data_IF_191765837584
#
_entry.id   IF_191765837584
#
_cell.length_a   1.000
_cell.length_b   1.000
_cell.length_c   1.000
_cell.angle_alpha   90.00
_cell.angle_beta   90.00
_cell.angle_gamma   90.00
#
_symmetry.space_group_name_H-M   'P 1'
#
loop_
_entity.id
_entity.type
_entity.pdbx_description
1 polymer ?
#
# COMPACT_ATOMS: atom_id res chain seq x y z
N UNK A 1 -1.12 0.14 -6.51
CA UNK A 1 -0.72 -0.24 -5.21
C UNK A 1 -1.02 -1.36 -4.29
N UNK A 2 -1.91 -2.10 -4.32
CA UNK A 2 -1.85 -3.43 -4.05
C UNK A 2 -1.44 -4.47 -4.29
N UNK A 3 -0.79 -4.23 -5.89
CA UNK A 3 0.41 -5.47 -6.08
C UNK A 3 1.67 -4.84 -6.25
N UNK A 4 2.12 -3.44 -6.18
CA UNK A 4 3.24 -3.34 -5.95
C UNK A 4 3.76 -3.19 -4.66
N UNK A 5 2.76 -3.05 -3.37
CA UNK A 5 3.51 -3.51 -2.03
C UNK A 5 3.16 -4.84 -1.66
N UNK A 6 2.36 -5.64 -2.69
CA UNK A 6 2.81 -7.14 -2.44
C UNK A 6 3.85 -7.87 -2.82
N UNK A 7 4.41 -6.84 -4.33
CA UNK A 7 5.43 -7.57 -5.21
C UNK A 7 6.89 -6.53 -4.17
N UNK A 8 7.06 -5.78 -3.98
CA UNK A 8 8.39 -4.73 -3.51
C UNK A 8 7.93 -4.84 -1.97
N UNK A 9 7.12 -4.59 -1.09
CA UNK A 9 7.09 -4.53 0.25
C UNK A 9 7.46 -5.66 0.66
N UNK A 10 7.42 -6.76 0.92
CA UNK A 10 6.91 -8.07 0.96
C UNK A 10 8.54 -8.85 0.63
N UNK A 11 8.95 -8.48 -0.39
CA UNK A 11 10.19 -9.27 -0.66
C UNK A 11 11.42 -8.71 -0.22
N UNK A 12 11.30 -7.44 -0.05
CA UNK A 12 12.01 -6.86 1.01
C UNK A 12 12.26 -6.40 1.79
N UNK A 13 11.16 -7.11 2.69
CA UNK A 13 10.59 -7.35 3.97
C UNK A 13 11.39 -8.06 4.80
N UNK A 14 11.35 -9.47 3.92
CA UNK A 14 11.68 -10.61 4.37
C UNK A 14 13.43 -10.62 4.30
N UNK A 15 14.00 -9.83 2.59
CA UNK A 15 15.10 -9.64 2.82
C UNK A 15 16.01 -9.03 3.59
N UNK A 16 15.38 -7.67 4.36
CA UNK A 16 15.98 -6.98 5.53
C UNK A 16 15.79 -7.63 7.39
N UNK A 17 14.80 -8.67 6.75
CA UNK A 17 14.30 -9.34 7.94
C UNK A 17 15.44 -10.44 8.17
N UNK A 18 15.91 -11.18 7.35
CA UNK A 18 16.65 -12.43 7.31
C UNK A 18 18.11 -11.77 7.06
N UNK A 19 19.05 -10.65 6.36
CA UNK A 19 19.60 -9.97 6.18
C UNK A 19 19.69 -8.71 6.98
N UNK A 20 19.61 -9.20 8.32
CA UNK A 20 19.44 -7.79 9.16
C UNK A 20 20.95 -7.94 9.57
N UNK A 21 21.21 -6.01 9.66
CA UNK A 21 22.35 -5.50 9.63
C UNK A 21 23.54 -5.40 8.97
N UNK A 22 22.74 -6.19 7.60
CA UNK A 22 22.96 -5.57 6.35
C UNK A 22 23.08 -4.24 6.01
N UNK A 23 23.78 -3.49 4.90
CA UNK A 23 23.60 -2.58 4.27
C UNK A 23 22.55 -1.98 3.35
N UNK A 24 22.00 -3.32 3.06
CA UNK A 24 20.81 -3.66 2.25
C UNK A 24 19.53 -3.55 3.05
N UNK A 25 19.76 -4.02 4.43
CA UNK A 25 18.70 -3.44 5.97
C UNK A 25 18.55 -1.89 6.19
N UNK A 26 20.18 -1.51 6.26
CA UNK A 26 19.90 0.15 6.71
C UNK A 26 19.51 0.74 5.61
N UNK A 27 19.97 0.54 4.31
CA UNK A 27 19.32 1.64 3.01
C UNK A 27 17.61 1.49 2.85
N UNK A 28 17.04 -0.17 2.79
CA UNK A 28 15.50 0.02 3.17
C UNK A 28 15.18 0.44 4.39
N UNK A 29 15.98 0.28 5.56
CA UNK A 29 14.76 1.13 6.29
C UNK A 29 15.17 2.47 6.23
N UNK A 30 16.20 3.18 5.98
CA UNK A 30 16.25 4.58 6.08
C UNK A 30 15.29 5.17 4.83
N UNK A 31 15.61 4.50 3.52
CA UNK A 31 14.27 4.72 2.56
C UNK A 31 12.79 4.88 3.27
N UNK A 32 12.81 3.83 3.85
CA UNK A 32 11.10 3.49 4.62
C UNK A 32 10.99 4.70 5.49
N UNK A 33 12.21 5.05 6.46
CA UNK A 33 11.74 6.14 7.26
C UNK A 33 11.60 7.61 6.56
N UNK A 34 12.28 7.99 5.75
CA UNK A 34 11.99 9.17 4.85
C UNK A 34 11.33 9.19 4.33
N UNK A 35 10.28 7.89 3.48
CA UNK A 35 8.96 7.80 3.24
C UNK A 35 7.92 7.97 4.01
N UNK A 36 8.07 6.99 5.43
CA UNK A 36 6.96 7.44 6.39
C UNK A 36 6.89 8.97 6.86
N UNK A 37 7.81 9.68 7.43
CA UNK A 37 8.09 10.64 7.63
C UNK A 37 7.81 12.37 6.55
N UNK A 38 7.88 11.85 5.98
CA UNK A 38 7.16 12.79 4.51
C UNK A 38 5.53 12.64 4.14
N UNK A 39 5.18 13.84 4.75
CA UNK A 39 3.70 13.62 3.97
C UNK A 39 3.34 13.71 2.75
N UNK A 40 2.07 12.98 2.65
CA UNK A 40 2.17 12.31 1.28
C UNK A 40 1.56 13.37 -0.01
N UNK A 41 0.83 14.59 0.88
CA UNK A 41 0.47 15.67 0.04
C UNK A 41 2.36 16.39 -0.46
N UNK A 42 3.21 16.71 0.54
CA UNK A 42 4.10 17.12 0.23
C UNK A 42 4.71 16.14 -0.71
N UNK A 43 4.95 15.41 -0.37
CA UNK A 43 6.09 14.44 -1.60
C UNK A 43 5.14 14.51 -3.01
N UNK A 44 4.20 14.68 -3.11
CA UNK A 44 3.31 15.00 -4.13
C UNK A 44 3.99 16.02 -4.89
N UNK A 45 3.45 17.01 -3.98
CA UNK A 45 4.07 18.54 -4.65
C UNK A 45 5.62 18.59 -5.32
N UNK A 46 6.42 17.76 -4.41
CA UNK A 46 7.84 17.43 -4.35
C UNK A 46 8.07 16.52 -5.92
N UNK A 47 7.28 15.72 -6.25
CA UNK A 47 7.16 14.89 -7.31
C UNK A 47 6.61 15.75 -8.68
N UNK A 48 5.15 16.59 -8.79
CA UNK A 48 4.87 17.12 -9.29
C UNK A 48 6.04 18.34 -10.37
N UNK A 49 6.72 18.92 -8.92
CA UNK A 49 7.72 19.84 -9.73
C UNK A 49 8.98 19.35 -10.19
N UNK A 50 9.18 17.93 -9.72
CA UNK A 50 10.77 17.65 -10.54
C UNK A 50 10.15 17.14 -11.60
N UNK A 51 8.62 16.55 -11.91
CA UNK A 51 7.74 16.08 -13.21
C UNK A 51 7.58 16.84 -14.32
N UNK A 52 7.63 18.42 -13.73
CA UNK A 52 7.19 19.11 -14.79
C UNK A 52 8.32 20.24 -14.84
N UNK A 53 9.54 20.18 -13.94
CA UNK A 53 10.67 20.74 -14.54
C UNK A 53 11.91 20.02 -15.28
N UNK A 54 11.74 18.48 -15.14
CA UNK A 54 12.83 17.51 -15.64
C UNK A 54 12.21 17.01 -16.97
N UNK A 55 10.55 16.75 -17.19
CA UNK A 55 10.33 15.85 -17.83
C UNK A 55 9.09 16.24 -18.76
N UNK A 56 8.68 18.01 -18.34
CA UNK A 56 7.92 18.69 -18.55
C UNK A 56 6.66 18.26 -18.68
N UNK A 57 6.21 17.38 -18.09
CA UNK A 57 5.00 17.01 -17.56
C UNK A 57 3.80 18.27 -16.99
N UNK A 58 2.54 17.81 -17.48
CA UNK A 58 1.72 18.79 -16.98
C UNK A 58 1.41 18.78 -15.47
N UNK A 59 1.25 19.87 -14.76
CA UNK A 59 1.13 20.25 -13.18
C UNK A 59 -0.35 19.42 -12.84
N UNK A 60 -0.31 18.35 -12.33
CA UNK A 60 -1.39 17.55 -11.90
C UNK A 60 -2.27 17.25 -13.15
N UNK A 61 -3.12 16.28 -12.53
CA UNK A 61 -4.46 15.39 -13.73
C UNK A 61 -3.52 14.04 -14.51
N UNK A 62 -4.30 13.53 -14.76
CA UNK A 62 -3.85 11.92 -15.28
C UNK A 62 -3.56 12.36 -16.84
N UNK A 63 -3.56 13.67 -17.55
CA UNK A 63 -3.66 13.61 -18.83
C UNK A 63 -3.00 14.98 -18.94
N UNK A 64 -2.52 15.01 -20.40
CA UNK A 64 -2.05 16.70 -21.08
C UNK A 64 -2.87 17.18 -21.44
N UNK A 65 -3.04 18.39 -20.98
CA UNK A 65 -4.37 19.52 -21.45
C UNK A 65 -5.08 18.86 -23.14
N UNK A 66 -3.92 18.59 -23.94
CA UNK A 66 -4.54 18.03 -25.50
C UNK A 66 -5.55 17.19 -25.10
N UNK A 67 -5.08 16.00 -24.00
CA UNK A 67 -5.79 14.68 -24.16
C UNK A 67 -7.00 14.30 -22.59
N UNK A 68 -7.48 15.88 -22.03
CA UNK A 68 -8.18 15.88 -21.19
C UNK A 68 -9.29 15.38 -21.53
N UNK A 69 -9.82 16.17 -22.50
CA UNK A 69 -11.15 15.96 -22.84
C UNK A 69 -11.49 15.30 -24.41
N UNK A 70 -10.18 14.77 -24.75
CA UNK A 70 -9.88 13.83 -25.80
C UNK A 70 -11.06 12.46 -25.41
N UNK A 71 -11.25 12.00 -26.84
CA UNK A 71 -12.12 10.67 -27.03
C UNK A 71 -11.20 9.54 -26.70
N UNK A 72 -11.19 8.45 -26.08
CA UNK A 72 -10.25 7.32 -26.14
C UNK A 72 -9.62 7.19 -27.28
N UNK A 73 -8.65 7.32 -26.99
CA UNK A 73 -7.55 6.22 -28.20
C UNK A 73 -6.31 5.55 -27.45
N UNK A 74 -5.57 5.17 -28.20
CA UNK A 74 -4.66 4.61 -28.09
C UNK A 74 -3.38 5.88 -27.49
N UNK A 75 -3.48 6.74 -28.40
CA UNK A 75 -2.14 8.02 -28.37
C UNK A 75 -2.79 8.39 -26.49
N UNK A 76 -4.00 8.72 -26.07
CA UNK A 76 -4.77 9.03 -24.81
C UNK A 76 -4.15 8.41 -23.69
N UNK A 77 -4.44 7.07 -24.37
CA UNK A 77 -3.72 5.48 -23.07
C UNK A 77 -2.39 5.85 -22.56
N UNK A 78 -1.98 6.33 -24.20
CA UNK A 78 -0.14 6.36 -23.35
C UNK A 78 0.46 7.19 -23.01
N UNK A 79 -0.76 8.56 -22.83
CA UNK A 79 -0.31 9.83 -22.64
C UNK A 79 -0.86 9.69 -20.99
N UNK A 80 -1.62 8.75 -20.60
CA UNK A 80 -2.08 8.54 -19.02
C UNK A 80 -1.45 8.02 -18.75
N UNK A 81 -0.30 6.53 -19.41
CA UNK A 81 0.98 5.72 -18.57
C UNK A 81 1.38 6.55 -18.11
N UNK A 82 2.11 7.98 -18.72
CA UNK A 82 3.15 8.73 -18.46
C UNK A 82 2.94 9.49 -17.45
N UNK A 83 1.79 10.23 -17.56
CA UNK A 83 1.17 11.09 -15.98
C UNK A 83 0.78 9.80 -14.66
N UNK A 84 0.87 8.25 -15.12
CA UNK A 84 0.16 7.80 -13.68
C UNK A 84 1.30 7.38 -12.80
N UNK A 85 2.49 7.53 -13.17
CA UNK A 85 3.49 6.99 -12.65
C UNK A 85 3.58 8.45 -11.11
N UNK A 86 3.32 9.48 -11.00
CA UNK A 86 3.35 9.91 -9.97
C UNK A 86 2.49 9.65 -9.37
N UNK A 87 0.87 9.92 -9.29
CA UNK A 87 0.08 9.00 -7.78
C UNK A 87 0.70 7.99 -7.85
N UNK A 88 1.20 6.86 -8.80
CA UNK A 88 1.24 5.52 -8.00
C UNK A 88 3.01 5.64 -7.16
N UNK A 89 3.78 6.23 -7.47
CA UNK A 89 4.62 6.52 -6.59
C UNK A 89 4.53 6.78 -5.28
N UNK A 90 3.65 8.32 -5.56
CA UNK A 90 3.01 9.14 -3.68
C UNK A 90 2.11 8.05 -3.26
N UNK A 91 1.14 7.41 -4.04
CA UNK A 91 0.66 6.94 -3.16
C UNK A 91 1.10 5.58 -2.49
N UNK A 92 1.84 4.95 -3.36
CA UNK A 92 2.54 3.50 -3.25
C UNK A 92 3.89 4.08 -2.59
N UNK A 93 4.16 4.65 -2.59
CA UNK A 93 5.67 4.61 -1.44
C UNK A 93 5.36 4.50 0.11
N UNK A 94 4.28 5.49 1.03
CA UNK A 94 4.36 5.47 1.71
C UNK A 94 3.63 4.29 2.12
N UNK A 95 2.64 3.26 1.60
CA UNK A 95 1.66 1.84 1.90
C UNK A 95 3.43 1.29 1.86
N UNK A 96 4.31 1.33 0.87
CA UNK A 96 5.22 0.10 0.69
C UNK A 96 6.16 0.27 1.44
N UNK A 97 6.64 1.61 2.68
CA UNK A 97 7.34 1.49 3.72
C UNK A 97 6.46 1.34 4.56
N UNK A 98 5.70 1.51 4.88
CA UNK A 98 5.03 0.67 5.89
C UNK A 98 4.93 -0.81 5.77
N UNK A 99 4.38 -1.13 5.15
CA UNK A 99 4.19 -2.76 4.95
C UNK A 99 5.84 -3.79 4.95
N UNK A 100 6.78 -3.36 4.38
CA UNK A 100 8.30 -3.16 4.47
C UNK A 100 8.46 -3.73 5.59
N UNK A 101 8.17 -2.61 6.77
CA UNK A 101 8.87 -2.48 8.19
C UNK A 101 7.97 -3.03 8.77
N UNK A 102 6.18 -3.87 8.34
CA UNK A 102 5.65 -4.53 9.33
C UNK A 102 6.29 -5.80 8.98
N UNK A 103 6.21 -6.16 7.72
CA UNK A 103 6.76 -7.61 7.23
C UNK A 103 8.12 -7.84 8.18
N UNK A 104 9.25 -6.94 8.23
CA UNK A 104 10.30 -6.94 8.53
C UNK A 104 10.60 -7.28 10.26
N UNK A 105 9.39 -6.32 10.73
CA UNK A 105 9.12 -6.20 12.24
C UNK A 105 8.80 -8.03 13.06
N UNK A 106 7.42 -8.03 12.11
CA UNK A 106 6.87 -9.37 12.17
C UNK A 106 7.88 -10.42 12.14
N UNK A 107 8.48 -10.38 11.09
CA UNK A 107 9.02 -11.78 10.63
C UNK A 107 10.50 -12.12 11.25
N UNK A 108 11.10 -10.78 12.17
CA UNK A 108 12.12 -11.00 13.01
C UNK A 108 11.58 -11.63 14.87
N UNK A 109 10.28 -11.68 14.55
CA UNK A 109 9.82 -11.59 15.96
C UNK A 109 9.71 -13.35 15.82
N UNK A 110 9.02 -13.78 14.45
CA UNK A 110 8.83 -15.29 14.19
C UNK A 110 9.92 -16.09 14.28
N UNK A 111 11.28 -15.52 13.73
CA UNK A 111 12.71 -15.45 13.34
C UNK A 111 13.31 -16.24 14.86
N UNK A 112 12.75 -16.18 16.18
CA UNK A 112 13.50 -15.97 17.51
C UNK A 112 12.32 -17.27 17.48
N UNK A 113 11.64 -17.59 17.04
CA UNK A 113 10.66 -18.89 17.86
C UNK A 113 11.03 -20.01 17.85
N UNK A 114 10.48 -20.92 18.93
CA UNK A 114 10.97 -22.30 19.04
C UNK A 114 11.26 -23.00 17.56
N UNK A 115 9.94 -23.33 17.60
CA UNK A 115 9.46 -23.80 16.27
C UNK A 115 10.77 -23.69 14.89
N UNK A 116 11.13 -22.37 14.82
CA UNK A 116 11.89 -22.37 13.88
C UNK A 116 13.43 -22.83 14.27
N UNK A 117 14.01 -22.92 15.01
CA UNK A 117 15.01 -23.25 16.14
C UNK A 117 15.23 -25.03 15.75
N UNK A 118 13.75 -25.46 16.18
CA UNK A 118 13.39 -26.86 15.48
C UNK A 118 13.49 -27.21 14.21
N UNK A 119 13.15 -26.34 13.63
CA UNK A 119 13.34 -26.71 12.29
C UNK A 119 14.61 -26.97 11.53
N UNK A 120 15.38 -25.90 12.26
CA UNK A 120 16.37 -25.40 11.56
C UNK A 120 17.62 -26.42 12.31
N UNK A 121 17.62 -27.35 13.17
CA UNK A 121 17.87 -27.88 13.92
C UNK A 121 17.84 -29.73 12.67
N UNK A 122 16.40 -30.16 12.92
CA UNK A 122 16.21 -30.98 12.07
C UNK A 122 16.93 -30.83 10.32
N UNK A 123 17.59 -30.11 10.24
CA UNK A 123 18.17 -30.24 8.96
C UNK A 123 17.44 -29.77 7.77
N UNK A 124 16.10 -28.93 7.83
CA UNK A 124 14.95 -28.63 6.97
C UNK A 124 16.19 -27.38 6.28
N UNK A 125 16.58 -27.41 5.06
CA UNK A 125 16.82 -26.17 3.97
C UNK A 125 16.22 -24.81 4.30
N UNK A 126 17.30 -23.73 4.68
CA UNK A 126 16.80 -22.45 5.19
C UNK A 126 15.80 -22.22 4.33
N UNK A 127 15.47 -21.71 2.90
CA UNK A 127 14.86 -20.96 2.21
C UNK A 127 13.25 -22.00 1.97
N UNK A 128 13.29 -23.01 2.44
CA UNK A 128 11.98 -23.95 2.45
C UNK A 128 11.17 -23.42 3.81
N UNK A 129 12.20 -23.65 5.01
CA UNK A 129 11.90 -23.39 6.59
C UNK A 129 11.62 -22.15 6.31
N UNK A 130 11.96 -21.16 5.98
CA UNK A 130 11.77 -19.71 6.04
C UNK A 130 10.25 -18.97 5.05
N UNK A 131 10.28 -19.52 4.02
CA UNK A 131 8.90 -19.53 3.30
C UNK A 131 7.72 -20.13 3.66
N UNK A 132 7.89 -21.44 4.62
CA UNK A 132 6.95 -22.31 4.96
C UNK A 132 6.35 -21.90 6.29
N UNK A 133 7.02 -21.48 7.43
CA UNK A 133 7.04 -21.32 8.63
C UNK A 133 7.04 -20.05 8.96
N UNK A 134 7.84 -19.32 9.27
CA UNK A 134 7.94 -17.69 9.68
C UNK A 134 7.22 -16.76 8.76
N UNK A 135 7.58 -17.12 7.75
CA UNK A 135 7.08 -16.03 6.67
C UNK A 135 5.64 -16.04 6.61
N UNK A 136 5.09 -17.37 6.05
CA UNK A 136 3.74 -16.99 6.82
C UNK A 136 3.11 -16.72 7.53
N UNK A 137 3.71 -16.57 8.96
CA UNK A 137 3.16 -16.31 9.99
C UNK A 137 3.21 -14.72 10.22
N UNK A 138 4.13 -14.21 9.39
CA UNK A 138 4.22 -13.08 9.40
C UNK A 138 3.56 -11.84 8.45
N UNK A 139 3.19 -12.53 7.51
CA UNK A 139 2.20 -12.43 6.61
C UNK A 139 0.61 -11.61 7.11
N UNK A 140 0.52 -12.30 8.35
CA UNK A 140 -0.91 -12.15 9.23
C UNK A 140 -1.75 -10.76 9.05
N UNK A 141 -0.65 -9.85 9.31
CA UNK A 141 -0.52 -8.32 9.30
C UNK A 141 -1.07 -7.70 8.24
N UNK A 142 -0.07 -7.85 7.35
CA UNK A 142 -0.10 -7.64 6.02
C UNK A 142 -1.23 -7.84 5.30
N UNK A 143 -1.98 -9.04 5.38
CA UNK A 143 -2.89 -9.59 4.94
C UNK A 143 -4.19 -9.24 5.31
N UNK A 144 -4.61 -8.85 7.08
CA UNK A 144 -5.39 -7.98 7.78
C UNK A 144 -5.18 -6.09 7.06
N UNK A 145 -4.32 -5.96 6.74
CA UNK A 145 -4.48 -4.53 6.16
C UNK A 145 -4.85 -4.31 4.92
N UNK A 146 -5.34 -5.59 3.69
CA UNK A 146 -6.17 -5.48 2.98
C UNK A 146 -7.33 -5.26 3.06
N UNK A 147 -7.82 -5.53 4.38
CA UNK A 147 -9.68 -4.89 4.28
C UNK A 147 -10.06 -3.09 4.16
N UNK A 148 -8.44 -2.43 4.72
CA UNK A 148 -9.16 -0.98 4.46
C UNK A 148 -8.60 -0.48 3.17
N UNK A 149 -7.86 -1.64 2.35
CA UNK A 149 -7.48 -1.23 0.80
C UNK A 149 -8.75 -1.12 0.39
N UNK A 150 -9.39 -1.56 -0.14
CA UNK A 150 -10.74 -1.37 -0.56
C UNK A 150 -11.38 0.12 -1.03
N UNK A 151 -11.51 0.64 0.28
CA UNK A 151 -11.76 1.96 0.53
C UNK A 151 -10.73 3.34 0.26
N UNK A 152 -9.38 2.93 0.07
CA UNK A 152 -8.41 3.87 0.34
C UNK A 152 -8.39 3.89 -1.53
N UNK A 153 -8.52 2.20 -2.37
CA UNK A 153 -9.04 2.46 -4.08
C UNK A 153 -9.65 3.67 -4.45
N UNK A 154 -10.77 3.76 -3.63
CA UNK A 154 -12.23 4.13 -3.71
C UNK A 154 -12.27 5.94 -3.65
N UNK A 155 -12.19 5.87 -2.01
CA UNK A 155 -12.10 7.22 -1.67
C UNK A 155 -10.58 7.94 -2.05
N UNK A 156 -9.60 7.80 -1.95
CA UNK A 156 -7.95 8.31 -2.33
C UNK A 156 -7.59 8.16 -1.11
N UNK A 157 -6.42 9.24 -1.32
CA UNK A 157 -6.15 10.33 -0.10
C UNK A 157 -6.45 11.63 -0.62
N UNK A 158 -7.70 11.85 -0.12
CA UNK A 158 -8.37 13.07 -0.86
C UNK A 158 -7.82 14.42 -0.35
N UNK A 159 -7.08 14.36 0.41
CA UNK A 159 -5.57 15.77 0.45
C UNK A 159 -4.90 15.76 -0.95
N UNK A 160 -4.32 14.08 -1.09
CA UNK A 160 -3.14 13.93 -2.23
C UNK A 160 -3.68 14.34 -3.79
N UNK A 161 -5.06 13.75 -3.64
CA UNK A 161 -5.77 14.18 -5.39
C UNK A 161 -5.98 14.99 -5.16
N UNK A 162 -6.75 15.82 -4.21
CA UNK A 162 -6.59 17.84 -4.73
C UNK A 162 -5.53 17.87 -5.30
N UNK A 163 -4.42 18.30 -4.27
CA UNK A 163 -2.93 18.15 -4.94
C UNK A 163 -2.29 17.68 -6.17
N UNK A 164 -2.86 17.23 -6.53
CA UNK A 164 -2.58 15.78 -8.30
C UNK A 164 -3.61 16.15 -8.78
N UNK A 165 -4.83 16.52 -8.93
CA UNK A 165 -5.89 16.74 -9.46
C UNK A 165 -6.56 15.79 -9.78
N UNK A 166 -6.34 14.82 -8.96
CA UNK A 166 -7.00 13.47 -9.57
C UNK A 166 -8.57 13.13 -9.44
N UNK A 167 -9.04 12.82 -10.33
CA UNK A 167 -10.50 12.54 -10.56
C UNK A 167 -11.02 10.80 -9.90
N UNK A 168 -10.81 11.20 -8.66
CA UNK A 168 -11.21 10.04 -7.73
C UNK A 168 -12.74 10.57 -6.17
N UNK A 169 -12.97 10.14 -5.97
CA UNK A 169 -14.32 10.76 -4.53
C UNK A 169 -13.42 11.48 -3.35
N UNK A 170 -12.19 11.76 -3.14
CA UNK A 170 -11.74 12.63 -2.12
C UNK A 170 -12.07 13.52 -2.40
N UNK A 171 -11.71 14.21 -3.30
CA UNK A 171 -11.96 15.67 -3.45
C UNK A 171 -13.91 16.65 -3.03
N UNK A 172 -14.28 15.46 -3.60
CA UNK A 172 -15.72 15.41 -3.68
C UNK A 172 -16.26 15.30 -1.84
N UNK A 173 -15.64 14.43 -1.49
CA UNK A 173 -15.92 14.01 -0.25
C UNK A 173 -15.48 15.28 0.85
N UNK A 174 -14.05 16.48 0.17
CA UNK A 174 -13.84 17.50 0.91
C UNK A 174 -14.31 18.83 0.89
N UNK A 175 -15.08 18.69 -0.32
CA UNK A 175 -15.90 19.97 -0.54
C UNK A 175 -16.96 19.98 -0.08
N UNK A 176 -17.95 18.50 -0.07
CA UNK A 176 -18.90 18.52 0.56
C UNK A 176 -19.40 18.74 2.44
N UNK A 177 -18.05 18.50 2.76
CA UNK A 177 -17.59 18.79 4.36
C UNK A 177 -17.48 20.56 4.19
N UNK A 178 -16.44 20.90 3.03
CA UNK A 178 -16.25 22.60 3.39
C UNK A 178 -17.76 23.22 2.87
N UNK A 179 -18.24 22.79 2.02
CA UNK A 179 -19.77 23.56 1.57
C UNK A 179 -20.75 23.18 2.89
N UNK A 180 -20.44 22.06 4.27
CA UNK A 180 -21.64 21.89 4.70
C UNK A 180 -22.86 21.38 4.33
N UNK A 181 -22.68 20.27 2.91
CA UNK A 181 -23.62 19.50 2.05
C UNK A 181 -23.43 18.19 3.22
N UNK A 182 -23.78 18.51 3.99
CA UNK A 182 -24.20 17.38 5.37
C UNK A 182 -24.82 15.79 4.46
N UNK A 183 -25.66 15.97 3.59
CA UNK A 183 -26.42 14.81 3.00
C UNK A 183 -25.19 14.45 2.53
N UNK A 184 -24.52 14.84 0.92
CA UNK A 184 -23.46 14.33 0.71
C UNK A 184 -22.43 13.84 1.48
N UNK A 185 -21.90 14.89 2.42
CA UNK A 185 -21.04 13.98 3.59
C UNK A 185 -21.32 13.00 4.17
N UNK A 186 -22.59 12.61 4.33
CA UNK A 186 -22.64 11.45 5.05
C UNK A 186 -22.92 10.46 4.37
N UNK A 187 -24.01 10.49 3.07
CA UNK A 187 -23.95 9.11 2.33
C UNK A 187 -22.68 8.87 1.36
N UNK A 188 -21.35 9.64 1.47
CA UNK A 188 -19.78 9.40 1.08
C UNK A 188 -19.68 8.75 2.09
N UNK A 189 -19.55 8.90 3.61
CA UNK A 189 -19.25 8.38 4.88
C UNK A 189 -19.59 7.06 4.93
N UNK A 190 -21.29 6.76 4.53
CA UNK A 190 -21.68 5.63 4.42
C UNK A 190 -20.97 4.49 3.83
N UNK A 191 -20.97 4.95 2.77
CA UNK A 191 -20.22 4.00 1.19
C UNK A 191 -19.13 3.76 2.09
N UNK A 192 -18.23 4.76 2.32
CA UNK A 192 -16.61 4.43 2.85
C UNK A 192 -16.54 2.85 3.80
N UNK A 193 -17.76 3.66 4.97
CA UNK A 193 -18.02 2.82 5.66
C UNK A 193 -18.41 1.09 5.65
N UNK A 194 -19.47 1.34 4.70
CA UNK A 194 -19.79 -0.27 3.82
C UNK A 194 -18.47 -0.83 3.19
N UNK A 195 -17.53 -0.16 2.82
CA UNK A 195 -16.29 -0.78 1.49
C UNK A 195 -15.32 -1.14 2.75
N UNK A 196 -15.05 -0.46 4.10
CA UNK A 196 -14.43 -1.18 4.86
C UNK A 196 -14.73 -2.35 5.63
N UNK A 197 -16.23 -2.23 5.57
CA UNK A 197 -17.22 -3.69 6.16
C UNK A 197 -16.42 -4.98 5.41
N UNK A 198 -16.65 -4.48 3.90
CA UNK A 198 -16.87 -5.52 3.16
C UNK A 198 -14.90 -5.94 2.94
N UNK A 199 -14.12 -5.01 2.62
CA UNK A 199 -12.75 -5.17 2.57
C UNK A 199 -12.60 -6.06 4.07
N UNK A 200 -12.73 -5.68 5.41
CA UNK A 200 -12.12 -6.18 6.41
C UNK A 200 -12.84 -7.96 6.36
N UNK A 201 -13.91 -7.86 6.04
CA UNK A 201 -14.27 -9.57 5.54
C UNK A 201 -14.02 -10.41 4.99
N UNK A 202 -13.32 -9.86 3.67
CA UNK A 202 -12.72 -10.48 2.70
C UNK A 202 -11.64 -10.89 3.25
N UNK A 203 -10.71 -9.65 3.97
CA UNK A 203 -9.32 -9.84 4.72
C UNK A 203 -9.59 -11.33 5.79
N UNK A 204 -10.43 -10.64 6.64
CA UNK A 204 -10.75 -12.27 7.24
C UNK A 204 -11.23 -13.67 7.15
N UNK A 205 -11.32 -13.78 5.82
CA UNK A 205 -11.80 -14.95 4.77
C UNK A 205 -10.13 -15.07 4.11
N UNK A 206 -9.35 -14.11 3.77
CA UNK A 206 -8.31 -14.94 3.26
C UNK A 206 -7.29 -14.73 4.07
N UNK A 207 -7.30 -14.26 5.60
CA UNK A 207 -7.08 -14.94 7.03
C UNK A 207 -6.90 -16.29 7.33
N UNK A 208 -8.36 -16.84 7.21
CA UNK A 208 -8.61 -18.01 7.31
C UNK A 208 -7.74 -19.08 6.41
N UNK A 209 -7.57 -18.86 5.27
CA UNK A 209 -7.36 -19.45 4.02
C UNK A 209 -5.67 -19.54 4.10
N UNK A 210 -5.06 -18.35 4.97
CA UNK A 210 -3.72 -18.54 4.85
C UNK A 210 -3.22 -18.84 5.99
N UNK A 211 -4.11 -18.89 7.17
CA UNK A 211 -3.73 -19.38 8.43
C UNK A 211 -4.46 -20.04 8.81
N UNK A 212 -4.25 -21.74 8.86
CA UNK A 212 -5.88 -22.69 9.46
C UNK A 212 -5.35 -22.49 10.74
N UNK A 213 -4.40 -21.83 11.24
CA UNK A 213 -4.43 -22.06 13.07
C UNK A 213 -5.95 -20.83 13.61
N UNK A 214 -6.04 -20.52 12.55
CA UNK A 214 -7.23 -19.41 13.22
C UNK A 214 -8.70 -19.79 13.07
N UNK A 215 -8.85 -21.26 12.43
CA UNK A 215 -9.88 -22.21 12.70
C UNK A 215 -9.70 -22.82 13.96
N UNK A 216 -8.97 -23.07 14.39
CA UNK A 216 -8.93 -23.82 15.41
C UNK A 216 -8.96 -22.45 17.17
N UNK A 217 -8.82 -21.30 17.28
CA UNK A 217 -9.20 -20.67 18.48
C UNK A 217 -10.92 -20.60 18.00
N UNK A 218 -11.42 -20.65 16.88
CA UNK A 218 -12.80 -20.89 17.32
C UNK A 218 -13.69 -21.88 17.34
N UNK A 219 -13.01 -22.70 18.29
CA UNK A 219 -13.11 -24.25 18.88
C UNK A 219 -12.92 -24.69 20.36
N UNK A 220 -12.87 -23.48 21.01
CA UNK A 220 -12.35 -23.31 22.24
C UNK A 220 -13.55 -23.08 23.00
#
# INVERSE_FOLDING_TARGET
>A
MLVEKGLVAVPLGIYSAVRQYSIGDHTATVLGYIGLATPNFLFALILLYLGHKWFGMSVGGLFSPEFEDAAWTWARFGDMLMHLWVPVIVLGTAGTAFQLRTMRATLLDELNKMYVTAARAGGVPEFRMLMKYPVRMALNPIVATLGWELTNIISGAPIVAIVLSLPDTGPLFINSLLNQDMYLAGAMILIYCTLVIIGTFISDILLMILDPRIRLEGRS
#
